data_IF_509195634048
#
_entry.id   IF_509195634048
#
_cell.length_a   1.000
_cell.length_b   1.000
_cell.length_c   1.000
_cell.angle_alpha   90.00
_cell.angle_beta   90.00
_cell.angle_gamma   90.00
#
_symmetry.space_group_name_H-M   'P 1'
#
loop_
_entity.id
_entity.type
_entity.pdbx_description
1 polymer ?
#
# COMPACT_ATOMS: atom_id res chain seq x y z
N UNK A 1 1.88 15.02 -10.23
CA UNK A 1 2.46 14.42 -10.64
C UNK A 1 2.88 14.15 -12.08
N UNK A 2 4.30 13.90 -12.44
CA UNK A 2 4.64 13.18 -13.64
C UNK A 2 3.94 12.91 -14.64
N UNK A 3 4.03 12.47 -16.18
CA UNK A 3 3.01 11.64 -16.50
C UNK A 3 4.14 10.07 -17.21
N UNK A 4 2.97 9.31 -16.69
CA UNK A 4 3.76 7.81 -17.30
C UNK A 4 3.54 7.42 -18.16
N UNK A 5 4.05 6.58 -19.42
CA UNK A 5 3.15 6.05 -20.79
C UNK A 5 2.24 5.11 -19.44
N UNK A 6 1.13 4.56 -20.51
CA UNK A 6 -0.16 3.63 -19.79
C UNK A 6 0.16 2.66 -20.28
N UNK A 7 0.08 1.28 -20.74
CA UNK A 7 -0.78 0.06 -21.01
C UNK A 7 -1.51 0.40 -21.82
N UNK A 8 -2.49 1.08 -21.19
CA UNK A 8 -4.41 1.28 -22.04
C UNK A 8 -3.93 2.34 -23.34
N UNK A 9 -2.91 3.55 -23.41
CA UNK A 9 -2.96 3.89 -23.83
C UNK A 9 -2.25 3.99 -25.23
N UNK A 10 -1.02 2.59 -24.74
CA UNK A 10 -0.42 2.16 -26.26
C UNK A 10 -1.42 1.22 -26.92
N UNK A 11 -2.10 0.64 -25.83
CA UNK A 11 -3.60 -0.44 -26.99
C UNK A 11 -4.11 0.71 -27.54
N UNK A 12 -4.60 1.78 -27.25
CA UNK A 12 -5.47 2.72 -27.88
C UNK A 12 -4.86 3.38 -29.41
N UNK A 13 -3.32 3.34 -29.44
CA UNK A 13 -2.55 3.92 -30.25
C UNK A 13 -2.47 2.68 -31.29
N UNK A 14 -2.99 1.37 -30.80
CA UNK A 14 -2.33 0.45 -31.78
C UNK A 14 -1.20 -0.35 -31.88
N UNK A 15 -0.33 0.05 -30.68
CA UNK A 15 1.02 -0.29 -30.62
C UNK A 15 1.42 -1.33 -30.15
N UNK A 16 0.36 -2.11 -29.77
CA UNK A 16 0.39 -3.67 -28.71
C UNK A 16 0.54 -4.45 -30.16
N UNK A 17 0.16 -4.42 -31.28
CA UNK A 17 -0.20 -6.17 -31.96
C UNK A 17 1.21 -6.04 -32.69
N UNK A 18 1.61 -8.02 -32.53
CA UNK A 18 2.68 -8.35 -32.50
C UNK A 18 3.67 -8.15 -31.81
N UNK A 19 3.52 -7.56 -30.67
CA UNK A 19 4.53 -7.10 -30.10
C UNK A 19 5.19 -7.56 -28.99
N UNK A 20 6.59 -8.06 -28.28
CA UNK A 20 6.56 -9.05 -26.94
C UNK A 20 6.65 -8.15 -26.09
N UNK A 21 5.74 -8.51 -24.84
CA UNK A 21 5.06 -7.45 -23.74
C UNK A 21 5.74 -8.32 -22.60
N UNK A 22 6.64 -7.82 -21.89
CA UNK A 22 7.00 -7.96 -20.59
C UNK A 22 6.28 -7.48 -19.57
N UNK A 23 5.25 -7.97 -18.49
CA UNK A 23 4.72 -7.37 -17.41
C UNK A 23 5.36 -8.16 -15.97
N UNK A 24 5.46 -7.38 -15.44
CA UNK A 24 5.95 -7.38 -14.13
C UNK A 24 4.92 -7.51 -13.43
N UNK A 25 4.23 -8.57 -12.74
CA UNK A 25 3.22 -8.45 -11.73
C UNK A 25 3.25 -8.49 -10.56
N UNK A 26 3.00 -8.61 -9.54
CA UNK A 26 3.01 -8.38 -8.04
C UNK A 26 1.54 -9.94 -8.06
N UNK A 27 2.42 -11.20 -7.71
CA UNK A 27 1.65 -12.69 -7.66
C UNK A 27 2.28 -13.34 -6.77
N UNK A 28 2.95 -12.42 -5.31
CA UNK A 28 3.37 -12.95 -4.44
C UNK A 28 2.31 -13.37 -3.23
N UNK A 29 1.59 -14.44 -3.66
CA UNK A 29 0.28 -15.13 -3.35
C UNK A 29 1.04 -16.22 -1.48
N UNK A 30 0.16 -15.68 -0.90
CA UNK A 30 0.14 -16.52 0.69
C UNK A 30 0.01 -17.94 0.19
N UNK A 31 0.80 -18.34 0.89
CA UNK A 31 0.85 -20.04 0.90
C UNK A 31 0.74 -21.35 1.92
N UNK A 32 0.05 -22.53 1.98
CA UNK A 32 0.07 -23.53 2.83
C UNK A 32 1.44 -23.80 3.15
N UNK A 33 1.70 -24.68 3.65
CA UNK A 33 2.85 -25.77 3.88
C UNK A 33 3.32 -26.78 2.60
N UNK A 34 1.83 -26.74 1.82
CA UNK A 34 1.65 -27.83 1.22
C UNK A 34 2.19 -26.96 -0.44
N UNK A 35 2.32 -25.50 -0.81
CA UNK A 35 2.45 -24.95 -2.29
C UNK A 35 1.14 -24.79 -2.41
N UNK A 36 -0.03 -24.92 -1.63
CA UNK A 36 -1.09 -24.13 -2.15
C UNK A 36 -1.60 -22.57 -1.82
N UNK A 37 -2.35 -21.91 -2.64
CA UNK A 37 -2.36 -20.78 -2.78
C UNK A 37 -3.79 -20.92 -1.62
N UNK A 38 -3.55 -19.87 -0.59
CA UNK A 38 -4.28 -19.84 0.58
C UNK A 38 -5.41 -18.29 0.25
N UNK A 39 -4.77 -17.91 -0.76
CA UNK A 39 -5.47 -16.54 -0.92
C UNK A 39 -5.59 -15.82 -2.60
N UNK A 40 -6.47 -15.56 -3.44
CA UNK A 40 -5.59 -15.51 -5.27
C UNK A 40 -6.06 -13.95 -5.29
N UNK A 41 -6.15 -13.12 -4.82
CA UNK A 41 -6.74 -11.41 -4.62
C UNK A 41 -5.24 -11.17 -5.87
N UNK A 42 -4.17 -11.29 -5.43
CA UNK A 42 -3.44 -10.81 -6.38
C UNK A 42 -3.22 -11.01 -7.62
N UNK A 43 -3.27 -12.38 -7.76
CA UNK A 43 -3.62 -13.53 -8.99
C UNK A 43 -4.74 -12.59 -10.07
N UNK A 44 -5.95 -12.75 -9.45
CA UNK A 44 -6.97 -11.66 -10.06
C UNK A 44 -6.87 -10.70 -10.51
N UNK A 45 -6.24 -9.66 -9.72
CA UNK A 45 -5.85 -8.22 -9.77
C UNK A 45 -4.39 -8.48 -11.10
N UNK A 46 -4.13 -8.89 -11.29
CA UNK A 46 -3.30 -9.05 -12.13
C UNK A 46 -3.25 -9.80 -13.87
N UNK A 47 -5.14 -10.11 -13.62
CA UNK A 47 -5.68 -10.84 -14.84
C UNK A 47 -6.07 -9.67 -15.99
N UNK A 48 -6.58 -8.47 -16.05
CA UNK A 48 -6.97 -7.50 -16.57
C UNK A 48 -5.58 -7.08 -17.65
N UNK A 49 -4.41 -6.74 -16.41
CA UNK A 49 -3.25 -6.28 -17.76
C UNK A 49 -3.08 -7.40 -18.34
N UNK A 50 -3.26 -8.67 -18.16
CA UNK A 50 -3.13 -9.31 -19.23
C UNK A 50 -3.47 -9.62 -20.48
N UNK A 51 -5.23 -9.87 -19.98
CA UNK A 51 -5.93 -9.86 -20.91
C UNK A 51 -6.18 -8.97 -21.54
N UNK A 52 -5.48 -7.51 -21.28
CA UNK A 52 -5.93 -6.16 -22.36
C UNK A 52 -4.88 -6.86 -23.32
N UNK A 53 -3.58 -6.99 -23.01
CA UNK A 53 -2.40 -7.11 -23.69
C UNK A 53 -2.45 -8.66 -24.71
N UNK A 54 -3.60 -9.05 -24.45
CA UNK A 54 -3.46 -10.38 -25.05
C UNK A 54 -4.60 -10.03 -26.14
N UNK A 55 -5.83 -9.60 -25.67
CA UNK A 55 -6.68 -8.95 -26.89
C UNK A 55 -6.32 -8.05 -28.04
N UNK A 56 -5.55 -7.43 -27.22
CA UNK A 56 -4.28 -6.44 -28.09
C UNK A 56 -3.19 -7.29 -29.17
N UNK A 57 -3.44 -8.70 -29.06
CA UNK A 57 -2.45 -8.79 -29.72
C UNK A 57 -1.22 -9.51 -29.63
N UNK A 58 -0.97 -9.02 -28.60
CA UNK A 58 0.65 -9.14 -28.07
C UNK A 58 0.82 -10.45 -27.79
N UNK A 59 2.04 -10.65 -27.40
CA UNK A 59 3.22 -12.06 -27.16
C UNK A 59 3.32 -11.74 -25.58
N UNK A 60 2.67 -12.15 -24.85
CA UNK A 60 2.37 -11.85 -23.26
C UNK A 60 3.59 -12.72 -22.50
N UNK A 61 4.52 -11.86 -21.77
CA UNK A 61 5.31 -12.82 -20.69
C UNK A 61 5.23 -12.14 -19.61
N UNK A 62 4.72 -12.85 -18.05
CA UNK A 62 4.59 -12.46 -16.89
C UNK A 62 5.34 -12.95 -16.00
N UNK A 63 5.93 -11.98 -15.23
CA UNK A 63 7.04 -12.83 -14.38
C UNK A 63 6.28 -11.76 -12.87
N UNK A 64 6.77 -12.32 -11.94
CA UNK A 64 6.93 -11.65 -10.54
C UNK A 64 7.89 -12.25 -9.48
N UNK A 65 7.97 -12.22 -8.58
CA UNK A 65 8.60 -12.65 -7.06
C UNK A 65 7.32 -13.33 -6.10
N UNK A 66 8.13 -14.60 -5.47
CA UNK A 66 7.48 -15.30 -4.73
C UNK A 66 8.34 -15.74 -3.58
N UNK A 67 8.10 -15.06 -2.59
CA UNK A 67 8.94 -15.91 -0.81
C UNK A 67 9.79 -14.65 -1.09
N UNK A 68 10.69 -15.13 -0.48
CA UNK A 68 12.20 -14.84 -0.17
C UNK A 68 13.49 -15.91 -0.42
N UNK A 69 12.89 -16.16 -2.02
CA UNK A 69 14.59 -17.15 -1.98
C UNK A 69 15.74 -16.59 -1.97
N UNK A 70 16.62 -17.72 -2.17
CA UNK A 70 18.59 -17.43 -2.15
C UNK A 70 18.16 -17.11 -3.86
N UNK A 71 19.06 -15.81 -4.01
CA UNK A 71 19.82 -15.86 -5.79
C UNK A 71 20.52 -17.12 -5.76
N UNK A 72 20.21 -17.41 -7.00
CA UNK A 72 20.86 -18.58 -7.79
C UNK A 72 20.55 -20.11 -7.55
N UNK A 73 19.72 -19.92 -6.61
CA UNK A 73 19.62 -21.52 -5.98
C UNK A 73 18.03 -21.18 -6.29
N UNK A 74 17.71 -22.35 -7.25
CA UNK A 74 16.19 -22.33 -6.92
C UNK A 74 15.70 -23.99 -6.39
N UNK A 75 14.42 -23.46 -5.45
CA UNK A 75 13.74 -24.75 -4.95
C UNK A 75 12.43 -24.89 -5.15
N UNK A 76 12.25 -25.96 -5.24
CA UNK A 76 10.59 -26.27 -5.67
C UNK A 76 9.62 -25.19 -4.93
N UNK A 77 9.67 -24.99 -3.45
CA UNK A 77 8.23 -24.11 -2.62
C UNK A 77 8.84 -22.84 -3.54
N UNK A 78 10.05 -22.43 -4.31
CA UNK A 78 10.31 -20.93 -4.40
C UNK A 78 9.12 -20.92 -6.01
N UNK A 79 8.71 -22.18 -7.01
CA UNK A 79 8.26 -22.00 -7.97
C UNK A 79 6.90 -21.24 -7.81
N UNK A 80 6.38 -20.55 -8.98
CA UNK A 80 5.35 -20.16 -9.35
C UNK A 80 4.33 -20.71 -10.01
N UNK A 81 4.80 -22.30 -10.40
CA UNK A 81 3.45 -23.61 -10.81
C UNK A 81 2.36 -23.21 -10.18
N UNK A 82 2.22 -22.82 -8.98
CA UNK A 82 0.53 -22.64 -8.67
C UNK A 82 0.38 -21.59 -8.94
N UNK A 83 0.72 -20.49 -9.33
CA UNK A 83 0.23 -19.64 -9.92
C UNK A 83 -0.08 -19.52 -11.57
N UNK A 84 1.16 -19.69 -12.10
CA UNK A 84 0.86 -20.71 -13.17
C UNK A 84 -0.30 -21.03 -13.58
N UNK A 85 -0.84 -22.24 -12.39
CA UNK A 85 -2.69 -22.84 -12.71
C UNK A 85 -3.69 -22.23 -12.47
N UNK A 86 -3.53 -21.75 -11.89
CA UNK A 86 -4.26 -20.03 -11.17
C UNK A 86 -4.38 -19.45 -12.56
N UNK A 87 -3.59 -18.93 -12.81
CA UNK A 87 -3.88 -18.03 -14.27
C UNK A 87 -4.48 -18.61 -15.23
N UNK A 88 -3.66 -19.95 -15.57
CA UNK A 88 -4.66 -20.79 -16.59
C UNK A 88 -6.11 -20.64 -16.30
N UNK A 89 -6.62 -21.09 -15.31
CA UNK A 89 -8.38 -20.89 -14.86
C UNK A 89 -8.92 -20.11 -14.76
N UNK A 90 -8.46 -18.32 -14.46
CA UNK A 90 -8.63 -17.54 -14.97
C UNK A 90 -9.11 -16.81 -15.93
N UNK A 91 -7.70 -17.18 -17.28
CA UNK A 91 -7.37 -16.67 -18.36
C UNK A 91 -8.31 -17.58 -19.30
N UNK A 92 -8.85 -19.22 -18.78
CA UNK A 92 -9.61 -19.49 -19.41
C UNK A 92 -8.67 -20.27 -20.71
N UNK A 93 -7.13 -20.43 -20.69
CA UNK A 93 -6.48 -20.65 -21.31
C UNK A 93 -5.23 -21.36 -20.97
N UNK A 94 -4.25 -22.02 -21.84
CA UNK A 94 -2.67 -22.48 -21.37
C UNK A 94 -1.73 -21.14 -21.09
N UNK A 95 -1.23 -21.38 -20.11
CA UNK A 95 -0.27 -20.81 -19.41
C UNK A 95 1.15 -21.52 -18.82
N UNK A 96 1.90 -21.44 -20.24
CA UNK A 96 3.16 -22.31 -19.23
C UNK A 96 3.56 -21.88 -18.58
N UNK A 97 4.31 -22.29 -17.66
CA UNK A 97 6.19 -21.75 -16.86
C UNK A 97 7.07 -22.20 -17.91
N UNK A 98 7.86 -21.11 -17.70
CA UNK A 98 8.89 -20.96 -18.37
C UNK A 98 9.83 -20.72 -17.28
N UNK A 99 10.99 -22.29 -17.55
CA UNK A 99 12.20 -21.60 -16.26
C UNK A 99 13.64 -21.30 -17.27
N UNK A 100 14.55 -20.96 -16.52
CA UNK A 100 15.80 -20.54 -16.89
C UNK A 100 15.69 -19.41 -17.82
N UNK A 101 14.63 -18.47 -18.08
CA UNK A 101 14.08 -17.62 -19.18
C UNK A 101 15.29 -16.42 -19.57
N UNK A 102 16.11 -16.05 -18.83
CA UNK A 102 17.01 -15.15 -18.56
C UNK A 102 18.18 -15.59 -20.14
N UNK A 103 18.74 -17.01 -19.34
CA UNK A 103 19.51 -17.54 -19.82
C UNK A 103 19.21 -17.92 -21.14
N UNK A 104 17.95 -18.85 -21.49
CA UNK A 104 17.56 -19.66 -22.69
C UNK A 104 16.57 -18.68 -23.53
N UNK A 105 16.18 -17.50 -22.95
CA UNK A 105 15.25 -16.74 -23.83
C UNK A 105 13.78 -17.28 -23.86
N UNK A 106 13.00 -16.80 -24.38
CA UNK A 106 11.34 -16.90 -23.96
C UNK A 106 10.87 -17.13 -25.78
N UNK A 107 9.81 -18.15 -25.48
CA UNK A 107 9.68 -18.76 -26.92
C UNK A 107 7.43 -18.11 -27.12
N UNK A 108 7.35 -17.01 -27.45
CA UNK A 108 5.72 -17.06 -27.16
C UNK A 108 5.34 -16.13 -28.51
N UNK A 109 4.15 -16.76 -28.96
CA UNK A 109 3.66 -15.82 -30.59
C UNK A 109 2.86 -14.90 -29.77
N UNK A 110 2.49 -14.60 -30.28
CA UNK A 110 0.90 -13.14 -30.68
C UNK A 110 -0.36 -14.11 -30.09
N UNK A 111 -0.84 -13.45 -29.40
CA UNK A 111 -2.20 -13.86 -28.35
C UNK A 111 -1.56 -15.20 -27.72
N UNK A 112 -0.28 -15.38 -27.33
CA UNK A 112 0.08 -16.34 -26.00
C UNK A 112 0.18 -15.58 -24.99
N UNK A 113 0.58 -16.47 -23.54
CA UNK A 113 0.93 -15.44 -22.15
C UNK A 113 1.49 -16.56 -21.79
N UNK A 114 2.98 -16.45 -21.18
CA UNK A 114 3.61 -17.43 -20.37
C UNK A 114 3.67 -17.25 -19.49
N UNK A 115 4.34 -17.84 -18.38
CA UNK A 115 4.50 -17.40 -16.98
C UNK A 115 5.86 -17.49 -16.81
N UNK A 116 6.62 -16.50 -16.13
CA UNK A 116 8.49 -16.51 -16.50
C UNK A 116 8.44 -16.95 -14.75
N UNK A 117 9.29 -17.87 -14.37
CA UNK A 117 9.87 -18.58 -13.14
C UNK A 117 10.04 -17.40 -12.49
N UNK A 118 10.12 -17.27 -11.00
CA UNK A 118 10.06 -16.32 -10.25
C UNK A 118 11.57 -16.02 -10.42
N UNK A 119 11.21 -14.32 -10.30
CA UNK A 119 12.22 -13.70 -10.94
C UNK A 119 13.22 -13.34 -9.82
N UNK A 120 13.22 -13.82 -8.55
CA UNK A 120 14.19 -13.51 -7.81
C UNK A 120 14.81 -14.56 -6.79
N UNK A 121 14.97 -15.42 -7.93
CA UNK A 121 15.63 -16.33 -8.48
C UNK A 121 17.50 -16.19 -9.27
N UNK A 122 17.15 -15.18 -10.03
CA UNK A 122 18.28 -14.54 -10.66
C UNK A 122 19.10 -14.09 -9.69
N UNK A 123 20.33 -14.25 -10.03
CA UNK A 123 21.67 -13.61 -9.22
C UNK A 123 21.32 -11.61 -9.79
N UNK A 124 21.26 -10.95 -9.05
CA UNK A 124 21.43 -9.40 -9.22
C UNK A 124 20.24 -8.76 -9.49
N UNK A 125 19.16 -9.58 -9.24
CA UNK A 125 17.36 -9.27 -8.93
C UNK A 125 17.59 -8.12 -8.37
N UNK A 126 17.23 -8.33 -6.87
CA UNK A 126 17.76 -6.97 -5.86
C UNK A 126 18.75 -6.31 -5.78
N UNK A 127 19.31 -6.73 -6.53
CA UNK A 127 20.86 -5.22 -6.40
C UNK A 127 20.43 -4.56 -7.58
N UNK A 128 19.50 -4.59 -8.32
CA UNK A 128 19.58 -4.12 -9.63
C UNK A 128 20.01 -3.80 -10.53
N UNK A 129 20.80 -5.37 -10.91
CA UNK A 129 22.15 -5.27 -11.63
C UNK A 129 22.22 -5.33 -13.48
N UNK A 130 22.40 -3.99 -13.71
CA UNK A 130 22.16 -3.39 -15.22
C UNK A 130 22.69 -4.81 -16.35
N UNK A 131 23.50 -5.40 -15.82
CA UNK A 131 23.96 -6.43 -16.91
C UNK A 131 22.56 -7.70 -16.79
N UNK A 132 22.28 -7.54 -15.89
CA UNK A 132 20.80 -9.06 -15.55
C UNK A 132 19.60 -7.83 -16.42
N UNK A 133 19.43 -6.44 -15.98
CA UNK A 133 18.04 -5.75 -16.62
C UNK A 133 18.50 -5.66 -17.71
N UNK A 134 19.78 -5.42 -18.78
CA UNK A 134 19.77 -5.24 -20.11
C UNK A 134 19.39 -6.97 -20.83
N UNK A 135 19.64 -7.92 -20.43
CA UNK A 135 19.24 -9.51 -20.67
C UNK A 135 17.96 -9.16 -20.70
N UNK A 136 17.39 -9.03 -19.62
CA UNK A 136 15.91 -9.08 -19.71
C UNK A 136 14.84 -7.88 -20.44
N UNK A 137 15.59 -6.77 -20.77
CA UNK A 137 15.20 -5.81 -21.90
C UNK A 137 14.97 -5.99 -23.37
N UNK A 138 16.19 -7.22 -23.30
CA UNK A 138 16.02 -7.71 -24.87
C UNK A 138 15.23 -8.94 -25.22
N UNK A 139 14.25 -9.22 -24.16
CA UNK A 139 13.04 -10.06 -24.42
C UNK A 139 12.05 -9.41 -24.77
N UNK A 140 11.82 -8.24 -24.45
CA UNK A 140 10.67 -7.64 -25.17
C UNK A 140 10.80 -6.14 -25.62
N UNK A 141 9.66 -5.80 -26.44
CA UNK A 141 9.66 -4.92 -26.78
C UNK A 141 8.81 -3.87 -26.49
N UNK A 142 8.03 -4.16 -25.38
CA UNK A 142 7.26 -3.09 -24.17
C UNK A 142 7.56 -4.05 -23.00
N UNK A 143 7.83 -3.03 -21.84
CA UNK A 143 7.88 -2.97 -20.65
C UNK A 143 6.95 -2.68 -20.27
N UNK A 144 5.90 -3.62 -19.03
CA UNK A 144 5.05 -3.11 -18.25
C UNK A 144 5.28 -2.96 -16.93
N UNK A 145 5.37 -2.24 -15.95
CA UNK A 145 5.27 -2.18 -14.54
C UNK A 145 3.80 -2.49 -14.30
N UNK A 146 3.21 -3.32 -13.54
CA UNK A 146 1.86 -3.62 -12.70
C UNK A 146 1.52 -4.09 -11.65
N UNK A 147 2.72 -3.45 -10.45
CA UNK A 147 2.81 -4.35 -9.21
C UNK A 147 3.44 -3.15 -8.21
N UNK A 148 2.57 -2.48 -7.74
CA UNK A 148 2.41 -1.04 -7.33
C UNK A 148 3.02 -1.18 -5.50
N UNK A 149 2.53 -2.87 -5.34
CA UNK A 149 3.24 -3.17 -3.92
C UNK A 149 4.93 -3.10 -3.76
N UNK A 150 5.88 -3.46 -5.35
CA UNK A 150 6.99 -3.26 -5.00
C UNK A 150 7.82 -2.26 -5.60
N UNK A 151 7.14 -1.05 -5.77
CA UNK A 151 7.36 0.08 -6.69
C UNK A 151 8.56 0.82 -5.81
N UNK A 152 8.48 0.60 -4.16
CA UNK A 152 9.42 1.24 -3.72
C UNK A 152 10.70 0.50 -3.72
N UNK A 153 11.27 -0.18 -4.66
CA UNK A 153 12.04 -1.20 -4.48
C UNK A 153 12.97 -1.10 -6.04
N UNK A 154 13.77 -0.62 -6.24
CA UNK A 154 14.73 -0.59 -6.92
C UNK A 154 15.69 -2.00 -7.31
N UNK A 155 14.63 -2.93 -7.68
CA UNK A 155 15.46 -4.33 -8.27
C UNK A 155 14.87 -4.15 -9.97
N UNK A 156 15.66 -5.31 -10.62
CA UNK A 156 15.90 -5.46 -12.03
C UNK A 156 14.81 -5.72 -12.52
N UNK A 157 14.01 -6.41 -12.07
CA UNK A 157 12.17 -6.23 -12.89
C UNK A 157 11.46 -5.48 -12.47
N UNK A 158 11.67 -4.53 -11.38
CA UNK A 158 11.26 -3.37 -11.33
C UNK A 158 11.47 -1.82 -11.82
N UNK A 159 12.53 -2.01 -12.08
CA UNK A 159 13.41 -0.59 -12.43
C UNK A 159 14.21 -0.55 -13.81
N UNK A 160 15.39 -1.60 -13.40
CA UNK A 160 16.35 -1.92 -14.26
C UNK A 160 16.11 -2.19 -15.90
N UNK A 161 15.17 -3.11 -15.99
CA UNK A 161 14.76 -3.43 -17.52
C UNK A 161 13.52 -1.98 -17.66
N UNK A 162 12.95 -1.27 -17.01
CA UNK A 162 12.90 -0.29 -17.20
C UNK A 162 13.73 0.79 -18.25
N UNK A 163 14.58 0.68 -17.47
CA UNK A 163 15.52 2.09 -18.16
C UNK A 163 16.02 1.35 -19.62
N UNK A 164 15.80 -0.22 -19.98
CA UNK A 164 16.56 -0.40 -20.92
C UNK A 164 15.49 -1.17 -22.06
N UNK A 165 14.80 -0.76 -21.95
CA UNK A 165 13.56 -2.00 -22.58
C UNK A 165 13.26 -0.76 -24.03
N UNK A 166 12.97 -1.08 -24.65
CA UNK A 166 12.01 -0.29 -26.12
C UNK A 166 11.69 0.74 -25.47
N UNK A 167 10.20 -0.11 -25.07
CA UNK A 167 9.25 1.42 -24.32
C UNK A 167 8.82 0.53 -22.82
N UNK A 168 8.45 1.94 -21.98
CA UNK A 168 8.20 1.31 -20.71
C UNK A 168 7.18 1.89 -20.39
N UNK A 169 6.03 0.70 -19.87
CA UNK A 169 4.97 2.12 -18.92
C UNK A 169 4.34 1.24 -17.58
N UNK A 170 3.24 1.93 -17.63
CA UNK A 170 2.61 1.63 -16.36
C UNK A 170 1.27 0.65 -16.78
N UNK A 171 1.21 -0.14 -16.21
CA UNK A 171 -0.10 -1.67 -16.31
C UNK A 171 -0.86 -0.34 -15.28
N UNK A 172 -2.68 -0.91 -15.47
CA UNK A 172 -4.00 -0.32 -15.16
C UNK A 172 -3.54 -0.49 -13.74
N UNK A 173 -2.98 -1.66 -12.97
CA UNK A 173 -3.13 -1.37 -11.43
C UNK A 173 -2.10 -0.22 -10.61
N UNK A 174 -1.00 0.15 -11.50
CA UNK A 174 -0.20 0.92 -11.08
C UNK A 174 -1.00 2.07 -11.42
N UNK A 175 -1.11 2.32 -12.43
CA UNK A 175 -2.14 4.02 -12.76
C UNK A 175 -2.87 4.37 -12.17
N UNK A 176 -3.99 3.19 -11.92
CA UNK A 176 -4.74 3.34 -11.25
C UNK A 176 -4.05 4.00 -9.20
N UNK A 177 -3.16 3.58 -8.66
CA UNK A 177 -2.56 3.89 -6.98
C UNK A 177 -1.79 4.96 -7.63
N UNK A 178 -1.48 5.22 -8.61
CA UNK A 178 -0.66 7.06 -9.15
C UNK A 178 -2.11 7.90 -8.99
N UNK A 179 -3.29 7.61 -9.60
CA UNK A 179 -3.77 8.64 -9.94
C UNK A 179 -4.75 8.65 -8.84
N UNK A 180 -5.32 7.33 -7.76
CA UNK A 180 -5.58 7.91 -6.68
C UNK A 180 -4.81 9.28 -5.26
N UNK A 181 -3.21 8.32 -5.54
CA UNK A 181 -2.61 8.98 -4.68
C UNK A 181 -2.40 10.35 -5.14
N UNK A 182 -2.16 10.94 -6.24
CA UNK A 182 -2.25 12.01 -6.82
C UNK A 182 -3.19 13.34 -6.81
N UNK A 183 -4.45 12.35 -6.34
CA UNK A 183 -5.90 13.03 -6.18
C UNK A 183 -5.47 13.41 -5.00
N UNK A 184 -5.36 12.40 -4.10
CA UNK A 184 -5.05 12.39 -2.43
C UNK A 184 -4.08 13.32 -2.15
N UNK A 185 -2.82 13.86 -2.69
CA UNK A 185 -1.84 14.16 -1.93
C UNK A 185 -0.92 15.35 -3.22
N UNK A 186 -1.46 15.10 -4.61
CA UNK A 186 -0.77 16.26 -5.54
C UNK A 186 -1.40 17.28 -5.29
N UNK A 187 -2.53 16.99 -5.89
CA UNK A 187 -4.34 18.48 -5.62
C UNK A 187 -5.16 17.84 -5.04
N UNK A 188 -4.73 17.68 -3.40
CA UNK A 188 -6.36 17.40 -3.06
C UNK A 188 -7.77 18.42 -2.76
N UNK A 189 -8.73 18.11 -3.36
CA UNK A 189 -9.62 18.50 -2.29
C UNK A 189 -9.86 18.74 -0.88
N UNK A 190 -10.00 20.28 -0.42
CA UNK A 190 -9.46 20.28 0.67
C UNK A 190 -11.08 20.74 1.38
N UNK A 191 -11.35 20.22 2.72
CA UNK A 191 -10.01 19.83 3.67
C UNK A 191 -9.44 18.88 3.88
N UNK A 192 -8.07 18.85 3.52
CA UNK A 192 -7.48 17.34 3.76
C UNK A 192 -7.18 16.51 4.55
N UNK A 193 -7.68 15.41 4.99
CA UNK A 193 -7.46 15.12 6.81
C UNK A 193 -6.79 13.96 6.35
N UNK A 194 -5.75 13.81 6.97
CA UNK A 194 -5.00 12.46 7.50
C UNK A 194 -5.25 11.97 8.43
N UNK A 195 -5.30 10.68 9.04
CA UNK A 195 -5.64 9.54 9.65
C UNK A 195 -3.72 8.73 10.00
N UNK A 196 -3.03 8.71 11.10
CA UNK A 196 -1.90 8.47 11.52
C UNK A 196 -1.91 7.80 12.53
N UNK A 197 -2.13 6.64 12.34
CA UNK A 197 -2.59 5.99 14.08
C UNK A 197 -1.55 4.47 14.28
N UNK A 198 -1.16 4.20 15.02
CA UNK A 198 -0.09 2.94 15.31
C UNK A 198 0.24 2.82 16.57
N UNK A 199 1.32 1.75 17.00
CA UNK A 199 2.03 1.85 18.54
C UNK A 199 2.87 2.91 18.30
N UNK A 200 3.13 3.10 17.80
CA UNK A 200 4.54 3.74 17.82
C UNK A 200 4.96 4.87 17.04
N UNK A 201 5.55 6.02 17.73
CA UNK A 201 5.89 7.49 16.42
C UNK A 201 7.37 7.31 15.36
N UNK A 202 8.39 6.59 16.89
CA UNK A 202 9.58 5.81 16.00
C UNK A 202 9.00 4.86 14.58
N UNK A 203 8.23 4.55 14.33
CA UNK A 203 7.98 4.10 12.89
C UNK A 203 7.11 4.77 12.05
N UNK A 204 6.45 5.84 12.87
CA UNK A 204 5.82 6.76 11.53
C UNK A 204 6.52 8.21 11.40
N UNK A 205 7.30 8.82 12.24
CA UNK A 205 7.42 9.54 11.81
C UNK A 205 7.92 10.17 10.97
N UNK A 206 8.54 9.54 9.85
CA UNK A 206 8.46 9.89 8.63
C UNK A 206 7.00 10.71 7.81
N UNK A 207 6.33 9.81 7.79
CA UNK A 207 4.72 9.83 7.77
C UNK A 207 4.11 11.32 8.34
N UNK A 208 4.24 11.22 9.67
CA UNK A 208 3.78 11.97 10.61
C UNK A 208 4.28 13.57 10.21
N UNK A 209 5.67 13.72 10.04
CA UNK A 209 6.22 15.16 9.55
C UNK A 209 6.10 15.14 8.34
N UNK A 210 5.85 14.60 7.03
CA UNK A 210 5.04 14.71 5.93
C UNK A 210 3.80 15.42 5.58
N UNK A 211 2.84 14.24 6.67
CA UNK A 211 1.79 14.49 6.38
C UNK A 211 1.34 16.04 7.25
N UNK A 212 2.10 16.37 8.23
CA UNK A 212 1.73 17.38 8.94
C UNK A 212 1.91 18.87 8.03
N UNK A 213 3.10 18.49 6.67
CA UNK A 213 3.05 19.82 6.43
C UNK A 213 2.22 19.99 4.96
N UNK A 214 0.98 19.24 4.63
CA UNK A 214 0.12 19.01 3.83
C UNK A 214 -1.52 18.97 3.94
N UNK A 215 -1.46 18.59 5.60
CA UNK A 215 -2.76 18.25 5.74
C UNK A 215 -3.57 19.59 6.29
N UNK A 216 -4.97 19.58 6.55
CA UNK A 216 -5.56 20.55 7.01
C UNK A 216 -5.98 20.36 8.60
N UNK A 217 -6.12 18.78 8.42
CA UNK A 217 -5.74 18.23 10.10
C UNK A 217 -5.36 16.95 9.49
N UNK A 218 -4.86 16.64 10.82
CA UNK A 218 -3.76 15.53 11.59
C UNK A 218 -4.48 14.74 12.54
N UNK A 219 -5.17 13.41 12.43
CA UNK A 219 -5.65 12.38 13.61
C UNK A 219 -4.45 11.49 13.51
N UNK A 220 -4.19 11.37 14.79
CA UNK A 220 -3.60 10.37 15.40
C UNK A 220 -4.00 9.62 16.44
N UNK A 221 -4.06 8.32 16.58
CA UNK A 221 -4.36 7.24 17.46
C UNK A 221 -3.31 5.86 17.52
N UNK A 222 -4.04 4.97 18.92
CA UNK A 222 -3.18 4.37 19.46
C UNK A 222 -1.89 5.01 20.00
N UNK A 223 -0.90 4.07 20.41
CA UNK A 223 0.39 4.85 21.01
C UNK A 223 0.98 5.75 20.53
N UNK A 224 0.75 6.36 19.17
CA UNK A 224 0.86 7.43 18.52
C UNK A 224 -0.15 9.12 19.27
N UNK A 225 -0.98 8.05 19.35
CA UNK A 225 -1.57 9.54 19.86
C UNK A 225 -1.23 10.21 21.51
N UNK A 226 -1.17 8.88 22.26
CA UNK A 226 -0.81 8.89 23.81
C UNK A 226 0.70 9.86 23.82
N UNK A 227 1.91 9.14 22.90
CA UNK A 227 2.83 10.02 22.70
C UNK A 227 2.51 11.79 22.78
N UNK A 228 1.53 11.96 21.48
CA UNK A 228 0.94 13.11 21.48
C UNK A 228 0.20 14.08 22.70
N UNK A 229 -0.51 13.10 23.52
CA UNK A 229 -1.22 13.19 24.32
C UNK A 229 -0.11 13.79 25.44
N UNK A 230 1.08 12.71 25.39
CA UNK A 230 2.07 13.45 26.22
C UNK A 230 2.78 14.58 26.30
N UNK A 231 2.80 14.84 25.02
CA UNK A 231 3.44 16.48 24.05
C UNK A 231 2.35 17.34 24.63
N UNK A 232 1.18 17.41 24.58
CA UNK A 232 0.42 17.94 25.07
C UNK A 232 0.07 18.35 26.76
N UNK A 233 0.89 17.55 27.47
CA UNK A 233 1.20 17.74 28.90
C UNK A 233 0.00 16.93 29.52
N UNK A 234 -0.14 16.20 28.65
CA UNK A 234 -1.88 15.55 29.64
C UNK A 234 -0.80 14.10 30.26
N UNK A 235 -1.56 13.38 31.44
CA UNK A 235 -1.28 12.32 31.94
C UNK A 235 -1.83 11.19 31.33
N UNK A 236 -1.53 10.10 31.28
CA UNK A 236 -1.51 8.71 30.23
C UNK A 236 -1.01 7.44 30.92
N UNK A 237 -0.91 7.46 32.15
CA UNK A 237 -1.12 6.51 32.98
C UNK A 237 -0.49 5.63 32.52
N UNK A 238 -0.21 4.44 32.42
CA UNK A 238 0.71 2.84 32.13
C UNK A 238 0.71 2.66 30.92
N UNK A 239 -0.52 3.88 29.84
CA UNK A 239 0.16 3.43 28.54
C UNK A 239 0.74 3.12 27.78
N UNK A 240 0.95 2.97 26.10
CA UNK A 240 1.89 2.56 25.48
C UNK A 240 2.40 4.31 25.07
N UNK A 241 3.10 4.67 24.84
CA UNK A 241 4.12 5.28 24.15
C UNK A 241 5.41 5.71 24.44
N UNK A 242 6.31 6.74 23.79
CA UNK A 242 7.13 6.28 23.45
C UNK A 242 8.17 8.15 24.22
N UNK A 243 8.16 8.27 25.13
CA UNK A 243 7.93 9.28 26.15
C UNK A 243 9.42 10.29 25.46
N UNK A 244 10.96 9.57 24.74
CA UNK A 244 11.84 9.81 24.62
C UNK A 244 11.33 10.87 23.10
N UNK A 245 9.92 10.63 22.75
CA UNK A 245 10.04 11.47 21.36
C UNK A 245 9.15 12.45 21.11
N UNK A 246 8.35 12.88 22.71
CA UNK A 246 7.40 14.29 22.96
C UNK A 246 7.99 15.32 22.26
N UNK A 247 9.56 15.73 21.76
CA UNK A 247 9.68 16.70 21.42
C UNK A 247 9.45 16.73 19.96
N UNK A 248 9.91 15.56 19.08
CA UNK A 248 9.57 15.22 17.81
C UNK A 248 7.48 15.65 17.73
N UNK A 249 6.60 14.81 18.77
CA UNK A 249 5.42 15.09 18.37
C UNK A 249 5.13 16.55 18.83
N UNK A 250 5.70 17.25 19.57
CA UNK A 250 5.80 18.44 19.85
C UNK A 250 6.05 19.62 18.87
N UNK A 251 6.97 19.01 18.22
CA UNK A 251 7.36 20.08 16.56
C UNK A 251 6.41 19.17 15.98
N UNK A 252 5.47 18.47 15.48
CA UNK A 252 4.99 18.32 14.42
C UNK A 252 3.56 19.23 15.15
N UNK A 253 3.28 19.46 16.11
CA UNK A 253 1.99 19.80 16.20
C UNK A 253 2.04 21.25 16.23
N UNK A 254 3.02 21.82 16.75
CA UNK A 254 3.20 23.46 16.44
C UNK A 254 3.66 23.62 15.15
N UNK A 255 4.30 23.16 13.94
CA UNK A 255 4.36 22.65 12.39
C UNK A 255 3.13 23.01 12.50
N UNK A 256 2.39 21.70 12.54
CA UNK A 256 0.97 22.56 11.83
C UNK A 256 -0.07 23.02 12.45
N UNK A 257 -0.12 23.85 13.77
CA UNK A 257 -0.65 24.83 13.90
C UNK A 257 0.06 25.97 13.48
N UNK A 258 1.25 26.67 12.80
CA UNK A 258 1.97 27.37 12.52
C UNK A 258 0.97 27.79 10.89
N UNK A 259 0.88 26.56 10.54
CA UNK A 259 0.01 26.52 8.75
C UNK A 259 -1.41 26.59 9.00
N UNK A 260 -2.02 26.76 10.12
CA UNK A 260 -3.61 26.81 10.40
C UNK A 260 -3.58 25.39 10.19
N UNK A 261 -3.17 24.34 10.18
CA UNK A 261 -3.92 23.19 10.65
C UNK A 261 -3.89 22.59 11.78
N UNK A 262 -4.75 21.55 12.32
CA UNK A 262 -4.76 21.21 13.89
C UNK A 262 -4.50 19.65 13.96
N UNK A 263 -3.59 19.27 14.78
CA UNK A 263 -3.59 18.18 15.40
C UNK A 263 -4.36 17.86 16.20
N UNK A 264 -6.08 17.09 16.10
CA UNK A 264 -6.95 17.08 17.73
C UNK A 264 -6.27 15.90 18.81
N UNK A 265 -6.45 16.40 19.77
CA UNK A 265 -5.94 15.72 21.12
C UNK A 265 -7.36 15.03 21.58
N UNK A 266 -7.25 14.31 22.09
CA UNK A 266 -8.38 13.03 22.48
C UNK A 266 -9.20 13.98 23.73
N UNK A 267 -10.42 14.63 23.75
CA UNK A 267 -10.93 14.92 24.95
C UNK A 267 -11.43 13.70 26.20
N UNK A 268 -11.66 12.79 25.52
CA UNK A 268 -12.18 11.28 26.59
C UNK A 268 -11.34 10.40 25.70
N UNK A 269 -11.23 8.80 26.38
CA UNK A 269 -10.68 7.59 25.85
C UNK A 269 -11.30 6.71 26.97
N UNK A 270 -11.23 5.60 25.92
CA UNK A 270 -11.51 4.05 26.51
C UNK A 270 -10.63 3.63 27.21
N UNK A 271 -10.39 3.22 28.51
CA UNK A 271 -9.08 2.33 29.10
C UNK A 271 -9.60 1.19 29.98
N UNK A 272 -8.38 0.27 29.99
CA UNK A 272 -7.90 -0.61 30.42
C UNK A 272 -7.25 -0.92 31.93
N UNK A 273 -7.63 -1.74 32.91
CA UNK A 273 -6.32 -1.94 33.42
C UNK A 273 -5.35 -2.88 32.82
N UNK A 274 -5.53 -4.14 32.18
CA UNK A 274 -4.75 -4.91 31.48
C UNK A 274 -5.02 -5.16 30.05
N UNK A 275 -3.95 -5.52 29.24
CA UNK A 275 -4.30 -5.42 27.97
C UNK A 275 -4.96 -7.09 27.38
N UNK A 276 -6.33 -6.98 27.31
CA UNK A 276 -6.72 -8.37 26.96
C UNK A 276 -7.39 -8.31 26.70
N UNK A 277 -8.25 -9.77 25.72
CA UNK A 277 -9.75 -9.32 25.11
C UNK A 277 -10.91 -9.61 26.00
N UNK A 278 -11.08 -9.42 27.32
CA UNK A 278 -11.51 -9.97 28.23
C UNK A 278 -11.65 -8.54 29.27
N UNK A 279 -11.07 -7.72 29.17
CA UNK A 279 -10.15 -6.76 30.07
C UNK A 279 -11.86 -5.54 30.32
N UNK A 280 -12.25 -4.93 31.12
CA UNK A 280 -13.42 -4.48 31.36
C UNK A 280 -12.79 -2.70 30.93
N UNK A 281 -13.64 -2.09 29.82
CA UNK A 281 -13.73 -0.69 29.25
C UNK A 281 -14.30 0.15 30.33
N UNK A 282 -13.52 0.92 30.38
CA UNK A 282 -13.44 2.12 31.07
C UNK A 282 -13.78 3.63 30.39
N UNK A 283 -15.07 4.45 29.92
CA UNK A 283 -14.87 5.31 29.13
C UNK A 283 -14.29 7.00 30.31
N UNK A 284 -13.32 7.24 30.15
CA UNK A 284 -12.97 8.68 30.98
C UNK A 284 -12.69 9.76 30.39
N UNK A 285 -12.89 11.23 30.96
CA UNK A 285 -12.20 12.50 30.55
C UNK A 285 -10.47 11.94 30.37
N UNK A 286 -10.02 12.70 29.81
CA UNK A 286 -8.57 12.61 29.71
C UNK A 286 -8.07 13.00 31.34
N UNK A 287 -8.56 13.92 31.61
CA UNK A 287 -8.14 14.34 33.33
C UNK A 287 -8.54 13.79 33.96
N UNK A 288 -9.03 12.43 34.20
CA UNK A 288 -9.36 11.41 34.94
C UNK A 288 -8.91 10.08 34.84
N UNK A 289 -7.73 10.18 33.97
CA UNK A 289 -6.86 9.24 33.82
C UNK A 289 -5.87 8.92 35.02
N UNK A 290 -5.65 7.66 35.54
CA UNK A 290 -5.38 7.05 36.76
C UNK A 290 -3.96 6.04 36.17
N UNK A 291 -2.87 6.65 37.17
CA UNK A 291 -1.48 5.63 36.87
C UNK A 291 -1.60 4.53 36.11
N UNK A 292 -2.33 3.35 36.68
CA UNK A 292 -2.57 2.48 36.37
C UNK A 292 -3.64 1.76 35.23
N UNK A 293 -3.91 2.78 34.65
CA UNK A 293 -4.62 3.11 33.24
C UNK A 293 -4.04 2.53 32.22
N UNK A 294 -4.33 1.70 31.33
CA UNK A 294 -3.91 1.78 29.80
C UNK A 294 -5.17 2.56 28.90
N UNK A 295 -4.87 3.68 27.71
CA UNK A 295 -5.70 3.89 26.78
C UNK A 295 -5.54 2.85 25.72
N UNK A 296 -6.76 2.39 25.15
CA UNK A 296 -6.77 1.18 24.38
C UNK A 296 -7.90 2.30 23.23
N UNK A 297 -8.30 2.96 23.61
CA UNK A 297 -8.97 3.55 22.19
C UNK A 297 -9.51 5.02 22.76
N UNK A 298 -10.15 5.83 21.53
CA UNK A 298 -10.84 6.79 21.79
C UNK A 298 -11.83 6.73 22.47
N UNK A 299 -12.07 8.15 23.05
CA UNK A 299 -13.75 7.93 23.52
C UNK A 299 -14.61 8.10 22.85
N UNK A 300 -15.98 8.16 23.23
CA UNK A 300 -17.28 8.39 22.31
C UNK A 300 -17.03 9.80 22.04
N UNK A 301 -17.05 11.09 22.57
CA UNK A 301 -16.92 12.39 22.73
C UNK A 301 -16.34 12.32 21.67
N UNK A 302 -14.66 12.19 21.52
CA UNK A 302 -13.65 12.06 20.99
C UNK A 302 -13.85 11.72 19.17
N UNK A 303 -14.40 10.71 19.37
CA UNK A 303 -14.95 9.84 17.81
C UNK A 303 -16.22 10.41 17.39
N UNK A 304 -17.03 10.70 17.96
CA UNK A 304 -17.76 12.02 17.27
C UNK A 304 -17.88 13.08 16.69
N UNK A 305 -16.96 14.13 17.11
CA UNK A 305 -16.62 14.73 16.99
C UNK A 305 -15.35 14.82 15.60
N UNK A 306 -14.15 14.00 15.65
CA UNK A 306 -14.15 13.23 14.22
C UNK A 306 -14.80 13.04 13.38
N UNK A 307 -15.44 11.89 13.55
CA UNK A 307 -16.37 11.66 12.56
C UNK A 307 -17.17 13.23 11.89
N UNK A 308 -17.51 13.62 12.57
CA UNK A 308 -17.94 15.38 12.47
C UNK A 308 -17.28 15.86 11.20
N UNK A 309 -15.80 15.94 11.25
CA UNK A 309 -14.63 16.44 10.35
C UNK A 309 -14.62 15.31 9.35
N UNK A 310 -14.87 14.23 9.66
CA UNK A 310 -14.36 13.53 8.28
C UNK A 310 -15.30 13.50 7.50
N UNK A 311 -16.72 13.43 7.77
CA UNK A 311 -17.89 13.82 6.70
C UNK A 311 -17.96 14.65 5.86
N UNK A 312 -17.35 16.52 7.13
CA UNK A 312 -17.10 17.74 5.83
C UNK A 312 -16.20 17.36 5.04
N UNK A 313 -14.35 16.49 5.14
CA UNK A 313 -13.83 16.35 4.62
C UNK A 313 -13.92 16.46 2.64
N UNK A 314 -12.81 17.07 2.00
CA UNK A 314 -13.14 16.81 0.92
C UNK A 314 -11.51 15.56 0.18
N UNK A 315 -11.03 15.16 1.24
CA UNK A 315 -10.21 14.28 0.81
C UNK A 315 -9.42 13.71 2.62
N UNK A 316 -9.92 12.42 2.54
CA UNK A 316 -9.45 11.76 3.26
C UNK A 316 -8.30 10.52 3.04
N UNK A 317 -7.05 10.85 4.01
CA UNK A 317 -5.94 9.64 3.80
C UNK A 317 -6.27 9.02 5.28
N UNK A 318 -6.12 7.28 5.29
CA UNK A 318 -6.47 6.60 6.22
C UNK A 318 -5.52 5.55 6.59
N UNK A 319 -4.68 5.70 7.39
CA UNK A 319 -3.78 4.98 7.25
C UNK A 319 -3.29 4.75 9.23
N UNK A 320 -4.17 3.46 9.46
CA UNK A 320 -4.36 2.67 10.99
C UNK A 320 -5.36 2.92 11.57
N UNK A 321 -5.92 2.02 12.75
CA UNK A 321 -6.70 2.14 13.62
C UNK A 321 -6.40 3.15 14.83
N UNK A 322 -7.55 3.61 15.57
CA UNK A 322 -7.22 4.96 16.62
C UNK A 322 -7.44 3.96 17.68
N UNK A 323 -7.91 2.79 17.83
CA UNK A 323 -7.68 1.57 18.95
C UNK A 323 -7.32 0.53 18.74
N UNK A 324 -7.43 -0.45 19.53
CA UNK A 324 -7.50 -1.96 19.65
C UNK A 324 -8.11 -2.55 19.56
N UNK A 325 -9.32 -2.47 17.90
CA UNK A 325 -10.27 -2.80 17.75
C UNK A 325 -10.37 -4.29 17.66
N UNK A 326 -9.31 -4.83 17.27
CA UNK A 326 -9.70 -6.79 17.90
C UNK A 326 -10.42 -6.88 18.94
N UNK A 327 -10.46 -6.09 19.79
CA UNK A 327 -10.57 -6.25 20.80
C UNK A 327 -12.28 -5.60 20.70
N UNK A 328 -13.58 -6.32 21.12
CA UNK A 328 -14.85 -5.27 20.41
C UNK A 328 -14.75 -4.09 21.19
N UNK A 329 -14.59 -4.10 22.83
CA UNK A 329 -14.76 -3.25 23.86
C UNK A 329 -13.84 -1.97 23.53
N UNK A 330 -12.79 -2.08 22.63
CA UNK A 330 -11.87 -1.06 22.33
C UNK A 330 -12.09 -0.75 20.51
N UNK A 331 -13.16 -1.52 19.95
CA UNK A 331 -13.36 -0.58 18.86
C UNK A 331 -13.77 0.23 18.45
N UNK A 332 -14.49 1.20 19.03
CA UNK A 332 -15.65 2.13 18.81
C UNK A 332 -15.15 3.00 17.98
N UNK A 333 -13.87 3.62 18.83
CA UNK A 333 -13.49 4.27 17.86
C UNK A 333 -13.26 4.29 16.56
N UNK A 334 -12.06 3.24 16.38
CA UNK A 334 -12.01 2.65 14.80
C UNK A 334 -13.54 3.07 14.02
N UNK A 335 -14.36 2.01 14.70
CA UNK A 335 -15.87 1.72 13.80
C UNK A 335 -16.50 3.30 13.49
N UNK A 336 -16.45 4.09 14.28
CA UNK A 336 -17.01 5.49 14.85
C UNK A 336 -16.41 5.99 13.36
N UNK A 337 -15.06 6.17 13.37
CA UNK A 337 -14.54 6.70 12.11
C UNK A 337 -14.62 6.02 11.10
N UNK A 338 -14.40 4.95 10.74
CA UNK A 338 -14.62 4.05 9.74
C UNK A 338 -16.10 4.13 8.71
N UNK A 339 -17.18 4.57 9.57
CA UNK A 339 -18.65 4.70 9.03
C UNK A 339 -18.61 5.93 8.80
N UNK A 340 -17.80 6.84 9.71
CA UNK A 340 -17.67 8.28 9.00
C UNK A 340 -17.12 8.34 7.53
N UNK A 341 -16.16 7.83 7.41
CA UNK A 341 -15.24 7.64 5.85
C UNK A 341 -16.37 7.04 5.50
N UNK A 342 -17.46 6.14 5.12
CA UNK A 342 -17.95 5.38 4.37
C UNK A 342 -19.24 6.33 3.72
N UNK A 343 -19.58 7.00 5.04
CA UNK A 343 -21.10 8.43 4.73
C UNK A 343 -20.35 9.74 3.75
N UNK A 344 -18.90 9.82 4.31
CA UNK A 344 -18.28 11.07 3.48
C UNK A 344 -18.32 10.94 1.89
N UNK A 345 -18.74 12.32 1.48
CA UNK A 345 -18.92 12.56 -0.07
C UNK A 345 -17.05 12.67 -0.22
N UNK A 346 -15.90 12.77 0.20
CA UNK A 346 -14.94 13.02 0.10
C UNK A 346 -14.11 12.09 -0.55
N UNK A 347 -12.72 12.45 -1.34
CA UNK A 347 -12.36 11.51 -2.03
C UNK A 347 -11.19 10.69 -1.05
N UNK A 348 -11.86 9.03 -0.52
CA UNK A 348 -10.91 8.61 0.37
C UNK A 348 -9.55 7.54 -0.11
N UNK A 349 -8.38 7.57 0.51
CA UNK A 349 -7.70 6.37 0.10
C UNK A 349 -7.26 5.63 1.70
N UNK A 350 -7.31 4.14 1.75
CA UNK A 350 -6.51 3.89 2.76
C UNK A 350 -5.90 2.87 2.47
N UNK A 351 -4.69 2.50 3.15
CA UNK A 351 -3.68 1.69 3.09
C UNK A 351 -2.83 1.30 4.35
N UNK A 352 -2.29 -0.12 4.40
CA UNK A 352 -1.27 -0.49 5.31
C UNK A 352 -2.49 -2.03 5.73
N UNK A 353 -1.84 -2.64 6.19
CA UNK A 353 -2.61 -4.11 6.81
C UNK A 353 -3.50 -3.92 7.46
N UNK A 354 -3.67 -3.01 8.84
CA UNK A 354 -4.59 -2.97 9.92
C UNK A 354 -5.70 -1.82 9.51
N UNK A 355 -5.17 -1.36 8.42
CA UNK A 355 -6.84 -0.38 8.23
C UNK A 355 -7.63 -1.31 7.41
N UNK A 356 -6.90 -2.24 6.30
CA UNK A 356 -7.34 -2.91 5.51
C UNK A 356 -8.32 -4.09 6.56
N UNK A 357 -7.70 -4.48 7.92
CA UNK A 357 -8.50 -5.36 8.32
C UNK A 357 -9.58 -5.01 9.41
N UNK A 358 -9.34 -3.17 9.38
CA UNK A 358 -10.30 -2.63 9.96
C UNK A 358 -11.74 -2.33 8.74
N UNK A 359 -11.50 -2.19 7.79
CA UNK A 359 -12.48 -1.92 6.73
C UNK A 359 -13.33 -3.17 6.04
N UNK A 360 -12.45 -4.56 6.28
CA UNK A 360 -13.31 -5.64 6.23
C UNK A 360 -13.97 -5.70 7.54
N UNK A 361 -13.01 -5.77 8.72
CA UNK A 361 -14.16 -5.82 9.95
C UNK A 361 -15.78 -5.27 10.07
N UNK A 362 -15.75 -4.21 9.39
CA UNK A 362 -16.90 -3.24 10.03
C UNK A 362 -17.62 -3.06 8.05
N UNK A 363 -16.91 -3.64 7.71
CA UNK A 363 -17.98 -4.65 5.85
C UNK A 363 -17.69 -2.62 5.08
N UNK A 364 -17.19 -2.02 5.03
CA UNK A 364 -17.03 -0.60 4.38
C UNK A 364 -16.18 -0.64 3.08
N UNK A 365 -15.48 -1.76 2.67
CA UNK A 365 -14.97 -1.41 1.52
C UNK A 365 -15.55 -1.39 0.30
N UNK A 366 -16.54 -1.28 0.05
CA UNK A 366 -16.99 -0.19 -1.54
C UNK A 366 -17.33 0.45 -1.25
N UNK A 367 -17.45 1.75 -0.05
CA UNK A 367 -17.66 2.87 0.40
C UNK A 367 -16.26 3.69 0.38
N UNK A 368 -15.20 3.04 0.87
CA UNK A 368 -13.71 3.70 0.35
C UNK A 368 -13.24 4.30 -0.89
N UNK A 369 -13.16 5.32 -1.67
CA UNK A 369 -13.03 5.64 -2.68
C UNK A 369 -11.39 4.84 -3.40
N UNK A 370 -10.73 4.18 -2.75
CA UNK A 370 -9.39 3.23 -3.05
C UNK A 370 -8.83 3.15 -1.65
N UNK A 371 -8.15 1.80 -2.27
CA UNK A 371 -8.14 1.09 -1.14
C UNK A 371 -6.86 0.51 -1.60
N UNK A 372 -5.43 1.23 -1.33
CA UNK A 372 -4.59 0.58 -1.58
C UNK A 372 -3.91 -0.77 -1.28
N UNK A 373 -3.64 -1.63 -1.97
CA UNK A 373 -2.77 -2.51 -2.25
C UNK A 373 -0.68 -2.88 -1.87
N UNK A 374 -0.75 -1.36 -1.69
CA UNK A 374 0.82 -1.60 -2.01
C UNK A 374 1.15 -1.37 -1.01
N UNK A 375 1.08 -1.82 0.75
CA UNK A 375 1.93 -1.90 1.74
C UNK A 375 2.45 -1.05 1.72
N UNK A 376 4.00 -1.32 1.89
CA UNK A 376 5.34 -0.45 1.95
C UNK A 376 5.50 0.24 0.76
N UNK A 377 5.10 0.30 -0.55
CA UNK A 377 5.12 1.33 -1.24
C UNK A 377 4.26 2.33 -1.17
N UNK A 378 2.95 1.36 -0.07
CA UNK A 378 2.07 3.16 -0.07
C UNK A 378 2.60 4.06 1.04
N UNK A 379 3.20 3.13 2.18
CA UNK A 379 3.90 3.91 3.16
C UNK A 379 5.10 4.94 2.94
N UNK A 380 6.19 4.65 1.93
CA UNK A 380 6.69 5.03 1.86
C UNK A 380 6.34 5.99 0.38
N UNK A 381 5.49 5.93 -0.14
CA UNK A 381 4.29 7.32 -1.05
C UNK A 381 3.81 8.47 0.63
N UNK A 382 3.50 8.25 1.36
CA UNK A 382 2.93 8.82 2.15
C UNK A 382 4.37 9.65 3.00
N UNK A 383 5.48 9.22 3.20
CA UNK A 383 6.99 9.84 3.85
C UNK A 383 7.48 10.67 2.47
N UNK A 384 6.61 11.07 1.38
CA UNK A 384 6.88 11.72 0.61
C UNK A 384 8.34 10.94 0.06
N UNK A 385 8.47 9.85 -0.02
CA UNK A 385 9.82 9.50 -0.99
C UNK A 385 9.52 9.24 -2.50
N UNK A 386 10.04 9.67 -3.08
CA UNK A 386 9.80 8.79 -4.59
C UNK A 386 10.29 7.39 -4.27
N UNK A 387 9.25 7.12 -5.35
CA UNK A 387 9.21 5.84 -5.93
C UNK A 387 10.05 5.03 -6.99
N UNK A 388 11.47 4.11 -6.78
CA UNK A 388 12.32 4.18 -7.96
C UNK A 388 11.24 3.40 -9.11
N UNK A 389 10.15 3.13 -8.84
CA UNK A 389 10.21 1.86 -10.22
C UNK A 389 9.10 3.18 -10.68
N UNK A 390 8.43 3.42 -9.80
CA UNK A 390 7.63 5.11 -10.82
C UNK A 390 8.53 6.26 -11.50
N UNK A 391 9.43 6.77 -10.48
CA UNK A 391 10.58 7.70 -11.12
C UNK A 391 11.24 7.06 -12.34
N UNK A 392 11.59 5.90 -12.74
CA UNK A 392 11.90 5.53 -14.03
C UNK A 392 11.06 5.35 -15.36
N UNK A 393 10.05 5.32 -14.49
CA UNK A 393 8.98 5.43 -15.92
C UNK A 393 8.80 6.71 -16.30
N UNK A 394 8.56 7.60 -15.31
CA UNK A 394 8.45 9.51 -15.53
C UNK A 394 9.90 9.33 -16.62
N UNK A 395 11.01 9.47 -16.16
CA UNK A 395 12.42 9.40 -17.14
C UNK A 395 12.05 8.84 -18.72
N UNK A 396 11.08 7.88 -18.59
CA UNK A 396 11.25 7.30 -19.99
C UNK A 396 9.47 7.52 -20.70
N UNK A 397 9.27 8.41 -20.21
CA UNK A 397 7.74 9.17 -20.50
C UNK A 397 8.53 10.70 -21.15
N UNK A 398 9.10 11.29 -20.69
CA UNK A 398 9.66 12.57 -21.82
C UNK A 398 10.19 11.99 -22.95
#
# INVERSE_FOLDING_TARGET
>A
MSQVKRLTDLIAAGQLAGKRVFIRADLNVPQDDQGNITEDTRVRASVPAIQAALDAGAAVMVTSHLGRPTEGEFKPEDSLAPVAKRLAELLGRDVPLVSNWVENGVNVAPGQVVLLENCRVNKGEKKNSDELAQKMAKLCDVYVNDAFGTAHRAEATTHGIAKYAPVACAGPLLAAELDALGKALGNPARPLVAIVAGSKVSTKLTILKSLAGKVDQLIVGGGIANTFMLAAGLSIGKSLAEADLVNEAKAIIDEARERGASVPIPSDVVTAKEFSPTAAATVKQVADIEADDMILDIGPDTAKALASQLEKAGTIVWNGPVGVFEFDQFGNGTRTLAEAIAKSSAFSIAGGGDTLAAIAKYGIHDQVSYISTGGGAFLEFLEGKKLPAVEVLETRAA
#
